data_IF_159157929093
#
_entry.id   IF_159157929093
#
_cell.length_a   1.000
_cell.length_b   1.000
_cell.length_c   1.000
_cell.angle_alpha   90.00
_cell.angle_beta   90.00
_cell.angle_gamma   90.00
#
_symmetry.space_group_name_H-M   'P 1'
#
loop_
_entity.id
_entity.type
_entity.pdbx_description
1 polymer ?
#
# COMPACT_ATOMS: atom_id res chain seq x y z
N UNK A 1 -3.15 -14.93 22.64
CA UNK A 1 -3.30 -14.98 21.40
C UNK A 1 -3.72 -13.56 20.94
N UNK A 2 -2.68 -13.18 19.81
CA UNK A 2 -3.00 -11.69 19.64
C UNK A 2 -4.14 -11.87 18.05
N UNK A 3 -5.18 -11.47 18.70
CA UNK A 3 -6.36 -11.22 17.85
C UNK A 3 -6.52 -10.55 16.40
N UNK A 4 -5.86 -11.25 15.34
CA UNK A 4 -5.94 -10.43 13.92
C UNK A 4 -6.73 -9.91 13.77
N UNK A 5 -6.32 -8.47 13.77
CA UNK A 5 -6.43 -6.81 13.28
C UNK A 5 -7.38 -7.04 12.09
N UNK A 6 -8.34 -7.44 12.26
CA UNK A 6 -9.60 -7.08 11.40
C UNK A 6 -9.96 -5.71 11.65
N UNK A 7 -9.05 -5.30 10.61
CA UNK A 7 -9.10 -3.36 10.81
C UNK A 7 -7.71 -2.53 11.13
N UNK A 8 -6.74 -2.94 11.09
CA UNK A 8 -5.88 -2.35 10.68
C UNK A 8 -5.39 -1.89 9.68
N UNK A 9 -4.43 -0.74 9.06
CA UNK A 9 -3.88 0.00 7.93
C UNK A 9 -2.45 0.03 8.14
N UNK A 10 -1.97 -0.23 7.51
CA UNK A 10 -0.18 0.17 7.47
C UNK A 10 -0.24 1.58 6.86
N UNK A 11 0.55 2.76 6.83
CA UNK A 11 1.04 4.16 6.50
C UNK A 11 2.22 3.75 5.84
N UNK A 12 2.09 3.78 5.07
CA UNK A 12 3.25 3.79 4.05
C UNK A 12 4.21 4.87 3.16
N UNK A 13 5.66 4.89 3.13
CA UNK A 13 6.43 6.04 2.38
C UNK A 13 6.84 5.34 1.25
N UNK A 14 6.34 5.54 0.27
CA UNK A 14 7.31 4.59 -1.19
C UNK A 14 7.65 6.05 -2.02
N UNK A 15 8.27 5.24 -2.20
CA UNK A 15 9.97 6.34 -3.02
C UNK A 15 10.64 5.91 -3.87
N UNK A 16 10.89 6.78 -5.29
CA UNK A 16 12.03 6.07 -5.86
C UNK A 16 13.23 6.23 -5.67
N UNK A 17 14.07 5.14 -5.57
CA UNK A 17 15.51 4.80 -5.22
C UNK A 17 15.77 5.61 -6.14
N UNK A 18 17.71 6.08 -5.95
CA UNK A 18 18.55 7.02 -7.20
C UNK A 18 17.79 8.00 -7.76
N UNK A 19 16.81 8.72 -7.39
CA UNK A 19 15.69 9.74 -7.90
C UNK A 19 16.46 10.97 -7.02
N UNK A 20 16.57 12.48 -7.54
CA UNK A 20 17.22 13.32 -7.00
C UNK A 20 16.43 14.51 -7.73
N UNK A 21 15.65 15.29 -6.70
CA UNK A 21 14.94 14.52 -5.57
C UNK A 21 13.96 13.35 -5.73
N UNK A 22 13.89 12.11 -4.82
CA UNK A 22 12.71 11.26 -5.18
C UNK A 22 11.33 11.47 -5.43
N UNK A 23 10.86 11.10 -5.86
CA UNK A 23 9.58 10.82 -6.01
C UNK A 23 8.99 10.03 -5.11
N UNK A 24 7.77 10.69 -4.25
CA UNK A 24 7.19 9.76 -3.29
C UNK A 24 5.80 9.85 -2.77
N UNK A 25 5.25 9.04 -2.49
CA UNK A 25 4.10 9.01 -2.09
C UNK A 25 3.54 8.35 -0.95
N UNK A 26 2.83 8.81 0.21
CA UNK A 26 2.03 8.29 1.38
C UNK A 26 1.15 7.71 1.56
N UNK A 27 1.16 6.30 1.61
CA UNK A 27 -0.29 5.54 0.96
C UNK A 27 -0.60 4.54 2.21
N UNK A 28 -2.25 4.80 2.57
CA UNK A 28 -3.00 3.85 3.69
C UNK A 28 -3.34 2.60 2.60
N UNK A 29 -3.19 1.29 3.48
CA UNK A 29 -3.50 0.09 2.68
C UNK A 29 -3.76 -0.76 3.93
N UNK A 30 -4.90 -1.69 3.85
CA UNK A 30 -4.88 -2.66 4.76
C UNK A 30 -3.85 -3.43 4.87
N UNK A 31 -3.63 -3.81 6.10
CA UNK A 31 -2.95 -4.48 6.93
C UNK A 31 -2.87 -6.24 6.40
N UNK A 32 -3.98 -6.44 5.87
CA UNK A 32 -4.40 -7.65 5.65
C UNK A 32 -3.85 -8.01 3.70
N UNK A 33 -3.46 -6.54 3.06
CA UNK A 33 -3.33 -6.85 1.40
C UNK A 33 -1.81 -7.63 1.21
N UNK A 34 -2.53 -8.59 0.09
CA UNK A 34 -1.41 -9.39 -0.76
C UNK A 34 -0.34 -8.97 -0.84
N UNK A 35 1.00 -9.52 -1.04
CA UNK A 35 2.06 -8.43 -1.65
C UNK A 35 1.44 -8.45 -3.26
N UNK A 36 0.86 -9.20 -3.60
CA UNK A 36 0.46 -9.46 -5.15
C UNK A 36 -0.67 -8.15 -5.45
N UNK A 37 -1.23 -8.04 -4.50
CA UNK A 37 -2.39 -6.73 -4.56
C UNK A 37 -1.46 -5.65 -4.34
N UNK A 38 -0.54 -5.51 -3.50
CA UNK A 38 0.12 -4.16 -3.02
C UNK A 38 1.23 -4.17 -4.38
N UNK A 39 1.52 -4.51 -5.19
CA UNK A 39 2.55 -5.04 -6.58
C UNK A 39 1.56 -4.04 -7.88
N UNK A 40 0.09 -4.54 -7.46
CA UNK A 40 -0.64 -3.47 -8.50
C UNK A 40 -0.99 -2.03 -8.19
N UNK A 41 -1.08 -1.85 -6.80
CA UNK A 41 -1.06 -0.58 -6.15
C UNK A 41 0.08 0.58 -6.32
N UNK A 42 1.26 -0.70 -6.40
CA UNK A 42 2.22 0.35 -6.68
C UNK A 42 2.51 0.56 -8.36
N UNK A 43 2.30 -0.28 -9.54
CA UNK A 43 1.95 -0.11 -10.12
C UNK A 43 1.39 1.21 -10.66
N UNK A 44 -0.34 1.32 -10.48
CA UNK A 44 -0.91 2.47 -10.31
C UNK A 44 -0.40 3.50 -9.56
N UNK A 45 0.13 3.48 -8.53
CA UNK A 45 1.03 4.67 -7.92
C UNK A 45 2.07 5.39 -8.59
N UNK A 46 2.32 4.61 -9.40
CA UNK A 46 3.42 4.97 -10.40
C UNK A 46 3.27 5.23 -11.71
N UNK A 47 2.05 5.07 -12.34
CA UNK A 47 1.73 4.86 -13.76
C UNK A 47 2.28 3.57 -14.24
N UNK A 48 2.72 3.05 -13.90
CA UNK A 48 3.43 1.60 -14.30
C UNK A 48 2.32 0.58 -15.28
N UNK A 49 2.82 0.18 -15.98
CA UNK A 49 1.97 -1.00 -17.50
C UNK A 49 2.16 -2.47 -16.71
N UNK A 50 2.92 -3.15 -16.18
CA UNK A 50 3.26 -4.32 -15.37
C UNK A 50 3.75 -4.88 -16.55
N UNK A 51 4.77 -4.71 -17.40
CA UNK A 51 5.06 -5.33 -18.31
C UNK A 51 6.47 -6.08 -17.93
N UNK A 52 6.52 -5.94 -16.72
CA UNK A 52 8.26 -6.46 -16.01
C UNK A 52 8.05 -7.22 -15.29
N UNK A 53 9.07 -8.30 -14.79
CA UNK A 53 9.33 -8.98 -13.72
C UNK A 53 9.27 -8.15 -12.37
N UNK A 54 8.50 -8.36 -11.41
CA UNK A 54 8.87 -7.72 -9.59
C UNK A 54 9.37 -8.52 -9.14
N UNK A 55 9.78 -8.29 -7.72
CA UNK A 55 10.05 -9.09 -6.60
C UNK A 55 9.90 -7.57 -5.31
N UNK A 56 9.14 -8.66 -4.12
CA UNK A 56 9.59 -8.19 -2.84
C UNK A 56 10.51 -8.25 -2.06
N UNK A 57 11.71 -7.62 -1.33
CA UNK A 57 12.47 -8.00 -0.67
C UNK A 57 12.62 -7.61 0.77
N UNK A 58 11.90 -8.29 1.64
CA UNK A 58 12.01 -7.91 2.45
C UNK A 58 12.91 -8.22 3.94
N UNK A 59 13.00 -8.04 5.26
CA UNK A 59 13.76 -8.68 6.33
C UNK A 59 13.20 -9.75 6.33
N UNK A 60 12.36 -10.30 6.32
CA UNK A 60 12.11 -11.89 6.02
C UNK A 60 11.89 -12.87 4.61
N UNK A 61 12.56 -12.84 3.89
CA UNK A 61 12.98 -13.03 2.62
C UNK A 61 12.54 -12.57 1.40
N UNK A 62 12.47 -12.91 0.39
CA UNK A 62 12.00 -12.53 -0.92
C UNK A 62 10.71 -13.25 -1.39
N UNK A 63 9.56 -12.32 -2.22
CA UNK A 63 8.45 -12.34 -2.39
C UNK A 63 8.53 -12.01 -4.06
N UNK A 64 7.78 -12.66 -4.77
CA UNK A 64 7.01 -12.45 -5.87
C UNK A 64 6.58 -13.67 -6.93
N UNK A 65 5.81 -13.77 -8.07
CA UNK A 65 5.43 -14.41 -8.77
C UNK A 65 5.66 -15.42 -9.50
N UNK A 66 5.16 -15.96 -10.02
CA UNK A 66 5.68 -17.72 -10.20
C UNK A 66 6.02 -17.00 -11.35
N UNK A 67 7.73 -17.52 -11.55
CA UNK A 67 8.79 -17.41 -12.71
C UNK A 67 9.05 -18.82 -13.42
N UNK A 68 8.74 -18.24 -14.98
CA UNK A 68 8.76 -19.68 -15.53
C UNK A 68 10.63 -20.20 -15.91
N UNK A 69 10.73 -21.36 -15.36
CA UNK A 69 12.10 -21.72 -14.96
C UNK A 69 12.58 -22.14 -16.43
N UNK A 70 13.69 -21.00 -16.95
CA UNK A 70 14.14 -21.39 -17.96
C UNK A 70 15.98 -20.98 -18.31
N UNK A 71 16.41 -19.85 -16.94
CA UNK A 71 17.76 -19.15 -16.83
C UNK A 71 18.38 -19.41 -15.66
N UNK A 72 19.46 -18.82 -15.48
CA UNK A 72 20.04 -18.35 -14.29
C UNK A 72 19.23 -17.85 -13.28
N UNK A 73 18.53 -17.02 -13.57
CA UNK A 73 17.41 -15.94 -12.93
C UNK A 73 16.49 -16.81 -12.52
N UNK A 74 15.61 -17.92 -13.36
CA UNK A 74 14.80 -18.83 -12.55
C UNK A 74 15.41 -19.43 -11.41
N UNK A 75 16.49 -19.43 -11.24
CA UNK A 75 16.92 -20.17 -10.15
C UNK A 75 17.19 -19.85 -8.76
N UNK A 76 17.32 -18.50 -9.13
CA UNK A 76 17.03 -17.75 -7.97
C UNK A 76 15.82 -17.30 -7.87
N UNK A 77 14.78 -17.25 -8.92
CA UNK A 77 13.42 -16.80 -8.59
C UNK A 77 13.05 -17.98 -8.11
N UNK A 78 13.28 -19.39 -7.99
CA UNK A 78 12.73 -20.09 -7.38
C UNK A 78 13.10 -20.57 -5.60
N UNK A 79 13.33 -19.55 -5.33
CA UNK A 79 13.69 -19.54 -4.17
C UNK A 79 12.78 -18.36 -3.71
N UNK A 80 12.15 -17.95 -4.51
CA UNK A 80 11.43 -16.73 -3.88
C UNK A 80 9.75 -17.44 -2.78
N UNK A 81 9.49 -16.35 -2.35
CA UNK A 81 8.11 -17.24 -2.02
C UNK A 81 7.11 -16.45 -2.57
N UNK A 82 5.65 -16.98 -2.58
CA UNK A 82 4.74 -16.66 -3.54
C UNK A 82 3.92 -15.42 -2.86
N UNK A 83 3.90 -14.44 -3.29
CA UNK A 83 3.14 -12.91 -3.29
C UNK A 83 1.73 -13.24 -2.86
N UNK A 84 1.25 -13.98 -3.79
CA UNK A 84 -0.15 -14.04 -3.28
C UNK A 84 -0.80 -14.47 -2.04
N UNK A 85 0.32 -15.47 -1.42
CA UNK A 85 -0.17 -15.91 -0.21
C UNK A 85 0.44 -15.28 1.33
N UNK A 86 1.19 -13.85 0.89
CA UNK A 86 2.08 -13.27 1.84
C UNK A 86 0.95 -12.44 2.10
N UNK A 87 0.57 -11.37 3.41
CA UNK A 87 0.48 -10.50 3.81
C UNK A 87 1.37 -9.25 3.89
N UNK A 88 1.13 -7.77 3.95
CA UNK A 88 1.90 -7.05 4.04
C UNK A 88 2.51 -6.76 5.37
N UNK A 89 1.41 -7.24 6.21
CA UNK A 89 1.38 -7.40 7.85
C UNK A 89 2.52 -8.64 8.27
N UNK A 90 2.47 -9.43 7.28
CA UNK A 90 3.53 -10.42 7.37
C UNK A 90 4.81 -10.43 6.95
N UNK A 91 5.16 -9.58 5.84
CA UNK A 91 6.21 -9.12 4.83
C UNK A 91 6.96 -7.51 5.58
N UNK A 92 6.21 -6.52 6.43
CA UNK A 92 6.60 -5.74 7.50
C UNK A 92 5.65 -5.51 8.03
N UNK A 93 5.73 -6.14 9.28
CA UNK A 93 4.76 -6.29 10.89
C UNK A 93 4.79 -4.87 11.91
N UNK A 94 6.43 -4.28 11.66
CA UNK A 94 6.61 -3.31 13.02
C UNK A 94 6.71 -2.07 12.22
N UNK A 95 6.28 -1.01 12.78
CA UNK A 95 7.01 0.38 11.97
C UNK A 95 8.07 0.40 12.15
N UNK A 96 8.83 1.72 11.16
CA UNK A 96 10.17 1.65 10.62
C UNK A 96 10.57 -0.16 9.93
N UNK A 97 10.20 -1.16 9.71
CA UNK A 97 10.29 -2.13 8.91
C UNK A 97 9.99 -1.53 7.29
N UNK A 98 11.25 -2.30 6.30
CA UNK A 98 11.89 -1.74 4.66
C UNK A 98 11.13 -3.09 4.11
N UNK A 99 11.19 -2.63 3.08
CA UNK A 99 10.62 -3.14 2.09
C UNK A 99 11.32 -2.47 0.65
N UNK A 100 12.17 -3.14 0.07
CA UNK A 100 12.12 -2.88 -1.69
C UNK A 100 11.97 -3.40 -2.72
N UNK A 101 11.07 -2.99 -2.92
CA UNK A 101 10.28 -3.31 -4.76
C UNK A 101 11.48 -3.29 -6.16
N UNK A 102 11.26 -4.41 -6.24
CA UNK A 102 12.31 -4.16 -7.46
C UNK A 102 11.45 -4.31 -8.14
N UNK A 103 11.47 -3.40 -9.83
CA UNK A 103 10.65 -3.67 -10.93
C UNK A 103 11.35 -3.42 -12.48
N UNK A 104 11.14 -4.53 -13.36
CA UNK A 104 12.05 -4.33 -14.71
C UNK A 104 12.88 -5.68 -14.95
N UNK A 105 13.50 -5.55 -16.68
CA UNK A 105 14.18 -6.53 -17.22
C UNK A 105 15.51 -5.83 -16.58
N UNK A 106 15.88 -5.12 -17.14
CA UNK A 106 17.34 -4.85 -17.44
C UNK A 106 17.82 -3.71 -16.70
N UNK A 107 17.32 -2.94 -16.65
CA UNK A 107 17.77 -1.71 -15.23
C UNK A 107 16.36 -1.59 -14.36
N UNK A 108 16.48 -2.34 -12.83
CA UNK A 108 15.78 -2.55 -12.71
C UNK A 108 15.39 -1.54 -11.09
N UNK A 109 14.17 -0.60 -11.69
CA UNK A 109 13.57 0.23 -11.05
C UNK A 109 13.38 -0.43 -9.69
N UNK A 110 14.03 0.33 -8.62
CA UNK A 110 13.55 0.52 -6.99
C UNK A 110 12.57 1.24 -6.64
N UNK A 111 12.19 0.57 -5.87
CA UNK A 111 11.04 1.64 -4.49
C UNK A 111 11.02 0.78 -3.88
N UNK A 112 11.84 1.81 -2.77
CA UNK A 112 12.00 1.72 -1.14
C UNK A 112 10.49 2.28 -0.62
N UNK A 113 9.91 1.22 0.40
CA UNK A 113 8.61 1.47 0.59
C UNK A 113 9.23 1.24 2.03
N UNK A 114 8.90 1.95 3.11
CA UNK A 114 9.20 2.29 4.46
C UNK A 114 7.40 2.27 5.28
N UNK A 115 7.54 1.32 6.11
CA UNK A 115 5.92 1.30 7.10
C UNK A 115 6.66 2.44 8.14
N UNK A 116 6.07 3.91 7.82
CA UNK A 116 5.58 4.85 8.74
C UNK A 116 5.27 4.83 10.08
N UNK A 117 3.90 3.94 10.10
CA UNK A 117 2.64 3.74 10.95
C UNK A 117 1.78 2.39 10.66
N UNK A 118 0.80 1.81 11.72
CA UNK A 118 0.74 1.39 11.86
C UNK A 118 -0.38 1.46 12.90
N UNK A 119 -1.87 1.61 12.37
CA UNK A 119 -2.94 2.72 12.79
C UNK A 119 -4.13 1.38 12.61
N UNK A 120 -5.39 1.68 13.37
CA UNK A 120 -6.71 1.23 13.06
C UNK A 120 -7.10 2.15 12.02
N UNK A 121 -7.85 1.25 10.93
CA UNK A 121 -8.85 1.69 10.27
C UNK A 121 -9.99 2.59 10.82
N UNK A 122 -9.85 3.88 10.07
CA UNK A 122 -10.58 4.58 10.42
C UNK A 122 -12.00 4.24 9.46
N UNK A 123 -13.35 4.25 10.75
CA UNK A 123 -14.65 4.24 10.30
C UNK A 123 -15.02 4.85 8.96
N UNK A 124 -15.86 4.21 7.82
CA UNK A 124 -16.08 4.47 6.96
C UNK A 124 -15.37 5.15 5.41
N UNK A 125 -13.80 4.87 6.22
CA UNK A 125 -12.87 5.42 4.93
C UNK A 125 -12.73 3.97 4.01
N UNK A 126 -12.69 4.59 2.56
CA UNK A 126 -11.93 3.51 1.87
C UNK A 126 -10.20 3.57 1.45
N UNK A 127 -9.89 1.95 1.30
CA UNK A 127 -8.38 1.69 0.98
C UNK A 127 -7.97 1.11 0.02
N UNK A 128 -7.53 1.22 -0.97
CA UNK A 128 -6.29 2.21 -0.77
C UNK A 128 -6.62 3.27 -0.98
N UNK A 129 -5.88 4.27 -0.07
CA UNK A 129 -5.86 5.72 -0.29
C UNK A 129 -4.29 6.01 -0.31
N UNK A 130 -4.01 7.87 -1.13
CA UNK A 130 -2.96 8.22 -1.27
C UNK A 130 -3.39 9.44 0.17
N UNK A 131 -2.34 9.80 0.98
CA UNK A 131 -2.46 11.14 1.65
C UNK A 131 -1.92 12.11 2.06
N UNK A 132 -0.42 11.72 0.91
CA UNK A 132 0.46 13.15 0.47
C UNK A 132 1.35 12.04 -0.57
N UNK A 133 2.41 13.09 -0.91
CA UNK A 133 3.18 12.73 -2.20
C UNK A 133 3.78 14.40 -2.53
N UNK A 134 4.97 14.28 -3.29
CA UNK A 134 5.33 14.83 -4.31
C UNK A 134 6.25 13.93 -4.99
N UNK A 135 6.72 15.26 -6.28
CA UNK A 135 7.49 15.03 -7.68
C UNK A 135 6.63 13.67 -8.98
N UNK A 136 6.79 13.90 -9.96
CA UNK A 136 6.18 13.40 -10.88
C UNK A 136 5.46 12.03 -11.12
N UNK A 137 4.98 11.68 -11.70
CA UNK A 137 5.10 10.33 -11.93
C UNK A 137 6.46 9.72 -12.77
N UNK A 138 6.29 8.19 -12.64
CA UNK A 138 7.71 7.68 -12.86
C UNK A 138 7.48 7.35 -13.78
N UNK A 139 7.91 7.55 -15.33
CA UNK A 139 7.83 6.60 -16.69
C UNK A 139 8.54 5.83 -16.36
N UNK A 140 7.89 4.59 -16.28
CA UNK A 140 8.75 2.87 -16.34
C UNK A 140 9.34 2.89 -17.56
N UNK A 141 8.45 2.86 -18.59
CA UNK A 141 9.01 2.19 -20.13
C UNK A 141 9.48 2.62 -21.28
N UNK A 142 9.96 4.12 -20.87
CA UNK A 142 10.76 4.86 -21.73
C UNK A 142 12.26 4.97 -21.43
N UNK A 143 12.56 4.79 -19.97
CA UNK A 143 13.96 4.66 -19.98
C UNK A 143 14.91 3.67 -19.34
N UNK A 144 15.76 4.11 -19.80
CA UNK A 144 16.96 3.00 -19.71
C UNK A 144 17.39 2.71 -17.84
N UNK A 145 16.90 3.65 -17.07
CA UNK A 145 17.22 3.32 -15.67
C UNK A 145 16.80 4.99 -15.03
N UNK A 146 17.14 4.87 -13.93
CA UNK A 146 16.64 6.39 -12.95
C UNK A 146 17.97 7.18 -13.19
N UNK A 147 18.85 6.80 -13.83
CA UNK A 147 19.90 7.79 -14.33
C UNK A 147 19.50 8.45 -15.02
N UNK A 148 18.76 8.23 -16.26
CA UNK A 148 18.10 8.83 -17.44
C UNK A 148 17.23 10.19 -16.87
N UNK A 149 16.09 9.41 -16.39
CA UNK A 149 15.52 9.57 -15.78
C UNK A 149 15.90 11.01 -14.62
N UNK A 150 17.03 11.26 -14.18
CA UNK A 150 17.30 12.36 -13.34
C UNK A 150 18.10 13.41 -14.61
N UNK A 151 18.73 12.88 -15.44
CA UNK A 151 19.12 13.65 -16.69
C UNK A 151 18.40 14.81 -17.12
N UNK A 152 17.31 13.71 -17.51
CA UNK A 152 15.71 14.26 -18.21
C UNK A 152 15.34 15.71 -17.43
N UNK A 153 15.20 15.38 -15.90
CA UNK A 153 14.98 16.34 -14.86
C UNK A 153 15.45 17.39 -14.63
N UNK A 154 16.74 17.23 -14.63
CA UNK A 154 17.45 18.48 -15.12
C UNK A 154 17.76 19.16 -15.78
N UNK A 155 17.25 18.57 -17.01
CA UNK A 155 17.17 19.42 -18.16
C UNK A 155 16.42 20.65 -18.55
N UNK A 156 14.93 19.69 -18.25
CA UNK A 156 13.75 20.16 -18.36
C UNK A 156 13.37 21.30 -17.01
N UNK A 157 13.82 20.99 -15.95
CA UNK A 157 13.72 21.68 -14.70
C UNK A 157 12.21 21.71 -14.47
N UNK A 158 11.55 20.61 -14.34
CA UNK A 158 10.45 20.90 -13.84
C UNK A 158 10.04 20.84 -12.67
N UNK A 159 8.79 22.00 -12.26
CA UNK A 159 8.08 21.51 -10.68
C UNK A 159 6.60 21.17 -11.25
N UNK A 160 6.86 20.11 -10.79
CA UNK A 160 5.69 19.02 -10.56
C UNK A 160 4.36 19.34 -9.90
N UNK A 161 3.43 19.42 -9.98
CA UNK A 161 2.80 19.21 -8.83
C UNK A 161 2.25 17.89 -9.19
N UNK A 162 1.88 17.29 -8.04
CA UNK A 162 1.53 16.28 -7.30
C UNK A 162 -0.07 16.46 -6.81
N UNK A 163 -0.69 15.46 -7.24
CA UNK A 163 -2.44 15.47 -6.29
C UNK A 163 -2.67 14.44 -5.68
N UNK A 164 -2.56 14.52 -4.46
CA UNK A 164 -2.89 13.26 -3.63
C UNK A 164 -4.74 12.66 -3.94
N UNK A 165 -5.48 13.65 -4.48
CA UNK A 165 -6.81 13.33 -4.45
C UNK A 165 -6.92 12.65 -5.47
N UNK A 166 -6.47 12.94 -6.27
CA UNK A 166 -6.79 12.65 -8.00
C UNK A 166 -5.82 10.42 -8.08
N UNK A 167 -4.79 10.66 -7.25
CA UNK A 167 -4.50 9.10 -6.81
C UNK A 167 -5.20 8.30 -6.28
N UNK A 168 -5.84 8.91 -5.01
CA UNK A 168 -6.79 8.19 -4.62
C UNK A 168 -7.98 8.00 -4.96
N UNK A 169 -8.45 8.53 -6.25
CA UNK A 169 -9.75 8.48 -6.91
C UNK A 169 -9.35 7.58 -7.96
N UNK A 170 -8.26 7.19 -8.59
CA UNK A 170 -7.79 6.04 -9.62
C UNK A 170 -7.50 4.90 -8.89
N UNK A 171 -7.01 4.83 -7.19
CA UNK A 171 -6.54 3.92 -6.31
C UNK A 171 -7.87 3.07 -5.89
N UNK A 172 -9.31 4.23 -5.87
CA UNK A 172 -10.75 3.62 -5.88
C UNK A 172 -11.35 2.60 -6.56
N UNK A 173 -10.59 3.15 -7.68
CA UNK A 173 -11.20 2.45 -9.08
C UNK A 173 -10.82 0.40 -8.82
N UNK A 174 -9.27 1.04 -8.88
CA UNK A 174 -8.48 -0.20 -8.74
C UNK A 174 -8.89 -1.03 -7.46
N UNK A 175 -9.17 -0.84 -6.44
CA UNK A 175 -9.48 -1.29 -4.76
C UNK A 175 -10.91 -2.04 -5.34
N UNK A 176 -11.82 -1.93 -6.32
CA UNK A 176 -13.21 -2.11 -6.75
C UNK A 176 -12.77 -3.44 -7.36
N UNK A 177 -11.81 -4.24 -7.95
CA UNK A 177 -11.00 -5.31 -8.84
C UNK A 177 -10.55 -5.57 -8.17
N UNK A 178 -9.72 -5.20 -7.59
CA UNK A 178 -8.28 -6.06 -6.50
C UNK A 178 -8.55 -6.96 -5.17
N UNK A 179 -9.16 -6.08 -4.32
CA UNK A 179 -9.43 -6.02 -2.84
C UNK A 179 -11.09 -6.89 -2.96
N UNK A 180 -11.07 -7.59 -2.27
CA UNK A 180 -12.62 -8.52 -2.55
C UNK A 180 -13.42 -7.65 -1.37
N UNK A 181 -14.56 -7.93 -1.64
CA UNK A 181 -15.29 -7.11 -0.67
C UNK A 181 -15.84 -7.27 0.98
N UNK A 182 -14.51 -8.61 1.20
CA UNK A 182 -14.94 -9.00 2.25
C UNK A 182 -13.51 -8.55 2.92
N UNK A 183 -12.35 -8.36 2.43
CA UNK A 183 -11.10 -7.67 2.39
C UNK A 183 -11.09 -5.91 2.87
N UNK A 184 -12.69 -5.08 2.61
CA UNK A 184 -12.56 -4.09 2.72
C UNK A 184 -13.05 -3.84 4.02
N UNK A 185 -12.18 -3.06 4.58
CA UNK A 185 -12.70 -2.70 6.18
C UNK A 185 -13.94 -1.66 6.34
N UNK A 186 -15.11 -2.12 6.73
CA UNK A 186 -16.42 -1.85 6.59
C UNK A 186 -16.71 -1.01 8.26
N UNK A 187 -16.38 -0.15 8.26
CA UNK A 187 -16.78 0.50 9.63
C UNK A 187 -18.29 -0.25 10.20
N UNK A 188 -18.37 -0.30 11.52
CA UNK A 188 -20.15 -0.41 11.76
C UNK A 188 -20.32 0.81 11.63
N UNK A 189 -21.74 0.54 10.45
CA UNK A 189 -22.89 1.18 10.77
C UNK A 189 -23.01 2.09 11.89
N UNK A 190 -23.18 3.24 12.52
CA UNK A 190 -23.53 3.87 13.49
C UNK A 190 -24.59 3.49 13.75
N UNK A 191 -25.04 2.06 14.61
CA UNK A 191 -27.17 2.00 14.78
C UNK A 191 -26.74 2.87 16.45
N UNK A 192 -27.64 4.19 15.54
CA UNK A 192 -28.61 5.42 16.01
C UNK A 192 -29.51 4.49 17.13
N UNK A 193 -29.02 4.00 17.89
CA UNK A 193 -29.72 3.29 18.96
C UNK A 193 -30.31 4.19 19.81
N UNK A 194 -32.25 4.11 19.77
CA UNK A 194 -32.73 4.73 20.41
C UNK A 194 -32.58 5.01 22.28
N UNK A 195 -32.65 6.21 22.51
CA UNK A 195 -32.64 6.22 24.01
C UNK A 195 -33.43 5.67 24.78
N UNK A 196 -33.64 4.52 25.70
CA UNK A 196 -34.71 4.03 26.41
C UNK A 196 -35.35 5.31 27.40
N UNK A 197 -36.73 5.68 27.21
CA UNK A 197 -37.39 6.61 28.25
C UNK A 197 -37.24 5.96 29.61
N UNK A 198 -36.77 6.99 30.55
CA UNK A 198 -36.66 7.14 32.02
C UNK A 198 -38.16 7.17 32.64
N UNK A 199 -38.17 5.09 32.95
CA UNK A 199 -39.35 5.04 34.07
C UNK A 199 -39.36 5.73 35.28
N UNK A 200 -40.19 6.13 35.46
CA UNK A 200 -40.17 7.29 36.46
C UNK A 200 -41.12 6.28 38.00
N UNK A 201 -40.05 5.99 38.49
CA UNK A 201 -40.32 4.97 40.27
C UNK A 201 -40.44 5.54 41.08
N UNK A 202 -42.20 6.05 41.35
CA UNK A 202 -42.82 7.12 42.61
C UNK A 202 -42.23 5.49 43.43
N UNK A 203 -41.67 5.54 44.82
CA UNK A 203 -41.43 4.79 45.95
C UNK A 203 -41.82 5.67 47.13
N UNK A 204 -43.17 4.76 48.33
CA UNK A 204 -43.45 5.99 48.95
C UNK A 204 -42.49 5.88 50.35
N UNK A 205 -42.51 7.25 50.96
CA UNK A 205 -41.64 6.78 52.60
C UNK A 205 -42.50 7.85 52.73
N UNK A 206 -43.95 6.92 53.66
CA UNK A 206 -44.29 7.65 55.30
C UNK A 206 -43.70 7.01 56.32
N UNK A 207 -43.58 8.33 56.92
CA UNK A 207 -43.59 8.23 58.07
C UNK A 207 -42.09 7.86 59.38
N UNK A 208 -41.67 8.80 60.23
CA UNK A 208 -41.58 9.03 61.68
C UNK A 208 -40.88 10.70 61.52
#
# INVERSE_FOLDING_TARGET
MPETASGSIHVLIVSLHGAAPPPWRRLELPSAITLDRLHEVLQWTFGWSDFGPHSFVTLYGEFGGPVRPASRAAKRAAERRDESGAALAQAAGDEGDGIAYLYGYHDEWRVDILVERILPATPGAAYPRCTGGQGEDIPGEGYEGVWEFNAEREELALDVYFDPEELTEDLADLATVIIPAAERVSGPAADCASEPAAERVSGPFDRA
#
